data_IF_426081965229
#
_entry.id   IF_426081965229
#
_cell.length_a   1.000
_cell.length_b   1.000
_cell.length_c   1.000
_cell.angle_alpha   90.00
_cell.angle_beta   90.00
_cell.angle_gamma   90.00
#
_symmetry.space_group_name_H-M   'P 1'
#
loop_
_entity.id
_entity.type
_entity.pdbx_description
1 polymer ?
#
# COMPACT_ATOMS: atom_id res chain seq x y z
N UNK A 1 -38.46 16.54 9.64
CA UNK A 1 -37.32 17.29 9.11
C UNK A 1 -36.23 17.06 9.64
N UNK A 2 -35.44 16.20 8.75
CA UNK A 2 -34.05 15.63 8.93
C UNK A 2 -33.23 16.39 10.06
N UNK A 3 -32.85 15.98 11.61
CA UNK A 3 -31.89 16.31 12.28
C UNK A 3 -30.46 15.78 11.77
N UNK A 4 -29.75 16.97 11.29
CA UNK A 4 -28.49 16.37 10.44
C UNK A 4 -27.41 15.39 11.47
N UNK A 5 -27.38 14.19 10.68
CA UNK A 5 -26.48 13.03 11.60
C UNK A 5 -25.13 13.44 10.98
N UNK A 6 -24.56 14.69 11.39
CA UNK A 6 -22.81 14.71 10.90
C UNK A 6 -22.25 14.97 12.51
N UNK A 7 -21.70 13.53 12.39
CA UNK A 7 -20.58 13.49 13.07
C UNK A 7 -19.27 14.52 12.80
N UNK A 8 -18.94 15.44 13.59
CA UNK A 8 -17.52 16.58 13.34
C UNK A 8 -17.06 16.25 14.28
N UNK A 9 -15.69 15.57 14.00
CA UNK A 9 -14.19 15.58 14.86
C UNK A 9 -14.56 17.14 15.42
N UNK A 10 -14.29 16.90 17.15
CA UNK A 10 -14.21 18.03 17.59
C UNK A 10 -12.98 18.69 17.77
N UNK A 11 -11.71 17.94 17.56
CA UNK A 11 -10.32 18.26 17.00
C UNK A 11 -9.88 18.59 16.12
N UNK A 12 -8.73 19.39 15.46
CA UNK A 12 -8.50 19.67 14.46
C UNK A 12 -7.93 18.24 13.41
N UNK A 13 -8.36 18.34 12.36
CA UNK A 13 -7.68 16.83 11.68
C UNK A 13 -6.54 16.40 11.82
N UNK A 14 -6.07 15.28 12.06
CA UNK A 14 -4.89 15.16 11.89
C UNK A 14 -4.34 14.61 10.81
N UNK A 15 -3.15 15.78 9.93
CA UNK A 15 -2.67 15.56 8.79
C UNK A 15 -1.23 14.63 9.00
N UNK A 16 -1.30 13.78 8.45
CA UNK A 16 0.10 12.57 8.38
C UNK A 16 1.08 13.30 7.68
N UNK A 17 2.44 13.19 7.74
CA UNK A 17 3.50 13.63 7.72
C UNK A 17 3.45 14.95 7.72
N UNK A 18 2.88 15.91 8.47
CA UNK A 18 2.49 17.42 7.83
C UNK A 18 3.75 18.04 7.96
N UNK A 19 4.52 17.44 9.15
CA UNK A 19 6.00 18.35 8.96
C UNK A 19 7.43 17.99 8.09
N UNK A 20 7.22 16.58 7.71
CA UNK A 20 7.74 16.23 6.33
C UNK A 20 7.43 16.74 4.71
N UNK A 21 6.01 17.46 4.88
CA UNK A 21 5.72 17.93 3.80
C UNK A 21 5.88 19.68 3.63
N UNK A 22 6.22 20.15 5.10
CA UNK A 22 6.23 21.67 5.27
C UNK A 22 7.52 21.81 5.53
N UNK A 23 8.38 21.32 6.18
CA UNK A 23 10.10 21.48 5.97
C UNK A 23 10.73 20.09 5.79
N UNK A 24 10.99 19.79 4.35
CA UNK A 24 11.46 18.56 4.00
C UNK A 24 12.71 18.16 4.22
N UNK A 25 14.03 19.67 4.58
CA UNK A 25 14.94 19.93 4.88
C UNK A 25 15.61 18.92 6.40
N UNK A 26 14.77 19.44 7.20
CA UNK A 26 14.65 19.48 8.59
C UNK A 26 13.81 18.29 9.34
N UNK A 27 13.02 18.00 8.08
CA UNK A 27 12.09 16.36 8.97
C UNK A 27 12.24 15.56 7.29
N UNK A 28 13.42 15.29 6.64
CA UNK A 28 13.74 14.15 6.23
C UNK A 28 12.38 13.08 6.11
N UNK A 29 12.21 12.04 5.12
CA UNK A 29 11.89 10.99 5.56
C UNK A 29 12.69 9.76 5.59
N UNK A 30 12.81 8.82 6.84
CA UNK A 30 13.76 7.72 6.59
C UNK A 30 14.33 6.93 5.58
N UNK A 31 14.40 7.33 4.69
CA UNK A 31 14.94 6.61 2.97
C UNK A 31 16.16 7.35 2.99
N UNK A 32 16.21 6.65 1.63
CA UNK A 32 17.88 6.96 0.74
C UNK A 32 17.43 8.55 0.59
N UNK A 33 16.54 8.93 -0.45
CA UNK A 33 16.43 9.91 -1.16
C UNK A 33 16.07 11.04 0.22
N UNK A 34 15.38 10.68 1.13
CA UNK A 34 14.44 11.83 2.40
C UNK A 34 13.54 12.07 1.81
N UNK A 35 12.73 11.40 0.58
CA UNK A 35 11.18 11.62 -0.01
C UNK A 35 10.59 10.22 0.08
N UNK A 36 9.13 10.14 0.16
CA UNK A 36 8.30 9.29 -0.49
C UNK A 36 8.98 8.87 -1.75
N UNK A 37 9.28 7.64 -1.73
CA UNK A 37 9.88 6.70 -3.32
C UNK A 37 8.91 5.81 -3.86
N UNK A 38 8.40 6.27 -4.96
CA UNK A 38 7.58 5.71 -5.95
C UNK A 38 8.18 5.22 -6.40
N UNK A 39 9.38 5.05 -6.63
CA UNK A 39 10.31 4.02 -7.46
C UNK A 39 11.56 3.63 -6.51
N UNK A 40 11.80 2.44 -5.74
CA UNK A 40 12.74 1.91 -5.33
C UNK A 40 13.85 1.31 -6.21
N UNK A 41 15.29 1.97 -5.77
CA UNK A 41 16.32 1.72 -6.65
C UNK A 41 16.74 0.19 -5.93
N UNK A 42 16.66 0.18 -3.98
CA UNK A 42 16.82 -0.93 -3.83
C UNK A 42 16.35 -2.33 -4.07
N UNK A 43 15.34 -1.98 -4.48
CA UNK A 43 13.89 -2.73 -5.51
C UNK A 43 14.62 -3.94 -6.82
N UNK A 44 14.53 -2.26 -7.38
CA UNK A 44 15.09 -2.29 -8.66
C UNK A 44 16.78 -2.95 -8.80
N UNK A 45 17.45 -2.83 -8.06
CA UNK A 45 18.85 -3.66 -7.83
C UNK A 45 18.64 -5.18 -7.84
N UNK A 46 17.94 -5.44 -6.85
CA UNK A 46 17.91 -6.90 -6.89
C UNK A 46 17.31 -8.00 -7.80
N UNK A 47 16.74 -7.05 -9.13
CA UNK A 47 16.14 -7.62 -10.34
C UNK A 47 15.57 -8.49 -10.08
N UNK A 48 14.34 -8.79 -8.91
CA UNK A 48 13.48 -9.67 -8.49
C UNK A 48 12.25 -9.17 -9.93
N UNK A 49 11.46 -10.26 -10.46
CA UNK A 49 10.45 -10.47 -10.87
C UNK A 49 9.32 -10.32 -10.21
N UNK A 50 9.36 -10.96 -9.35
CA UNK A 50 8.30 -10.99 -8.04
C UNK A 50 8.37 -9.88 -6.88
N UNK A 51 9.06 -8.97 -7.11
CA UNK A 51 9.43 -8.01 -6.07
C UNK A 51 10.02 -6.48 -6.95
N UNK A 52 8.70 -5.89 -8.10
CA UNK A 52 9.25 -5.08 -8.60
C UNK A 52 9.43 -3.21 -8.08
N UNK A 53 10.18 -2.89 -8.42
CA UNK A 53 10.45 -1.69 -7.67
C UNK A 53 9.58 -0.23 -7.89
N UNK A 54 8.18 -0.04 -8.96
CA UNK A 54 7.20 0.34 -9.13
C UNK A 54 5.56 -0.65 -8.46
N UNK A 55 5.48 -0.05 -8.34
CA UNK A 55 3.78 -0.64 -7.93
C UNK A 55 3.44 -1.33 -9.54
N UNK A 56 3.26 -2.57 -9.54
CA UNK A 56 3.18 -3.24 -10.65
C UNK A 56 2.07 -4.87 -10.60
N UNK A 57 1.48 -5.31 -11.50
CA UNK A 57 0.88 -6.27 -11.51
C UNK A 57 2.01 -7.48 -11.02
N UNK A 58 1.69 -8.32 -9.76
CA UNK A 58 2.02 -9.37 -9.61
C UNK A 58 1.37 -10.91 -9.58
N UNK A 59 0.93 -11.52 -10.62
CA UNK A 59 0.12 -12.72 -10.49
C UNK A 59 0.19 -13.49 -8.93
N UNK A 60 -0.55 -13.94 -8.41
CA UNK A 60 -0.29 -14.67 -7.23
C UNK A 60 -0.38 -15.95 -7.29
N UNK A 61 0.71 -17.38 -7.30
CA UNK A 61 0.98 -18.27 -7.01
C UNK A 61 -0.50 -19.00 -6.78
N UNK A 62 -0.94 -19.53 -7.30
CA UNK A 62 -2.20 -20.45 -7.22
C UNK A 62 -3.55 -19.38 -6.88
N UNK A 63 -3.21 -18.32 -8.17
CA UNK A 63 -4.26 -17.09 -7.86
C UNK A 63 -5.26 -17.79 -9.18
N UNK A 64 -6.38 -16.77 -9.39
CA UNK A 64 -6.73 -16.69 -10.71
C UNK A 64 -6.79 -17.01 -11.98
N UNK A 65 -5.58 -16.61 -12.31
CA UNK A 65 -4.78 -16.84 -13.80
C UNK A 65 -3.58 -17.92 -13.66
N UNK A 66 -4.08 -18.83 -12.78
CA UNK A 66 -3.02 -20.11 -12.84
C UNK A 66 -3.72 -21.31 -13.65
N UNK A 67 -3.06 -21.45 -14.13
CA UNK A 67 -3.28 -22.95 -15.07
C UNK A 67 -3.96 -24.29 -14.52
N UNK A 68 -3.20 -24.25 -13.12
CA UNK A 68 -4.10 -25.21 -11.79
C UNK A 68 -4.99 -24.70 -11.88
N UNK A 69 -5.81 -23.89 -12.05
CA UNK A 69 -7.59 -23.50 -12.19
C UNK A 69 -8.65 -24.50 -12.66
N UNK A 70 -8.04 -25.06 -14.22
CA UNK A 70 -8.62 -26.01 -14.95
C UNK A 70 -8.58 -27.36 -14.07
N UNK A 71 -7.54 -27.98 -12.73
CA UNK A 71 -8.12 -28.83 -12.22
C UNK A 71 -8.71 -28.27 -10.93
N UNK A 72 -7.97 -27.42 -10.49
CA UNK A 72 -8.88 -26.97 -8.65
C UNK A 72 -9.81 -25.49 -9.23
N UNK A 73 -10.60 -25.53 -9.34
CA UNK A 73 -11.81 -24.45 -10.22
C UNK A 73 -11.73 -23.47 -8.59
N UNK A 74 -11.53 -23.87 -7.39
CA UNK A 74 -12.10 -23.14 -6.27
C UNK A 74 -11.14 -22.74 -5.64
N UNK A 75 -10.81 -21.24 -5.07
CA UNK A 75 -10.10 -20.87 -4.12
C UNK A 75 -10.41 -20.68 -2.80
N UNK A 76 -9.27 -21.14 -2.50
CA UNK A 76 -9.57 -21.31 -0.56
C UNK A 76 -8.82 -19.97 -0.10
N UNK A 77 -9.58 -19.13 0.35
CA UNK A 77 -9.93 -18.19 1.21
C UNK A 77 -10.21 -18.02 2.75
N UNK A 78 -9.16 -18.17 3.76
CA UNK A 78 -9.04 -18.17 5.15
C UNK A 78 -9.82 -16.87 5.70
N UNK A 79 -10.72 -16.60 6.17
CA UNK A 79 -11.22 -15.45 7.01
C UNK A 79 -10.39 -15.71 8.70
N UNK A 80 -10.01 -14.56 9.12
CA UNK A 80 -9.97 -14.60 10.42
C UNK A 80 -10.86 -15.14 11.60
N UNK A 81 -10.97 -16.30 11.95
CA UNK A 81 -12.30 -16.47 12.62
C UNK A 81 -12.33 -15.49 14.34
N UNK A 82 -13.49 -15.50 14.65
CA UNK A 82 -13.65 -14.93 15.88
C UNK A 82 -12.68 -15.03 17.24
#
# INVERSE_FOLDING_TARGET
LQKTRRHLFKSAPHIAFEANIRDPQSNPFPTPSGKIEIFSKRLFDMQDPEIPALSHYVPAFEGPEDKLTAKYPLQLITWKGK
#
